data_IF_983595724327
#
_entry.id   IF_983595724327
#
_cell.length_a   1.000
_cell.length_b   1.000
_cell.length_c   1.000
_cell.angle_alpha   90.00
_cell.angle_beta   90.00
_cell.angle_gamma   90.00
#
_symmetry.space_group_name_H-M   'P 1'
#
loop_
_entity.id
_entity.type
_entity.pdbx_description
1 polymer ?
2 non-polymer ?
3 water ?
#
# COMPACT_ATOMS: atom_id res chain seq x y z
N UNK A 11 0.04 19.92 23.20
CA UNK A 11 -0.95 20.87 22.60
C UNK A 11 -1.26 20.48 21.16
N UNK A 12 -2.56 20.40 20.86
CA UNK A 12 -3.05 20.02 19.54
C UNK A 12 -2.96 21.20 18.57
N UNK A 13 -2.37 20.95 17.39
CA UNK A 13 -2.16 22.00 16.40
C UNK A 13 -2.86 21.70 15.07
N UNK A 14 -4.10 21.22 15.15
CA UNK A 14 -4.87 20.83 13.97
C UNK A 14 -5.16 21.97 13.01
N UNK A 15 -5.69 23.07 13.54
CA UNK A 15 -6.04 24.25 12.74
C UNK A 15 -4.79 24.88 12.12
N UNK A 16 -3.68 24.86 12.86
CA UNK A 16 -2.40 25.38 12.39
C UNK A 16 -1.84 24.52 11.26
N UNK A 17 -2.23 23.24 11.26
CA UNK A 17 -1.81 22.29 10.22
C UNK A 17 -3.00 21.87 9.35
N UNK A 18 -3.92 22.80 9.13
CA UNK A 18 -5.17 22.51 8.45
C UNK A 18 -4.98 21.77 7.13
N UNK A 19 -4.02 22.21 6.32
CA UNK A 19 -3.79 21.63 5.00
C UNK A 19 -3.62 20.11 5.06
N UNK A 20 -2.85 19.67 6.04
CA UNK A 20 -2.49 18.26 6.17
C UNK A 20 -3.59 17.39 6.78
N UNK A 21 -4.68 18.01 7.24
CA UNK A 21 -5.78 17.27 7.89
C UNK A 21 -6.89 16.81 6.97
N UNK A 22 -6.81 17.15 5.68
CA UNK A 22 -7.97 16.95 4.80
C UNK A 22 -7.93 15.66 3.99
N UNK A 24 -7.47 12.12 5.32
CA UNK A 24 -7.30 10.90 6.12
C UNK A 24 -7.81 9.68 5.36
N UNK A 25 -6.98 8.65 5.26
CA UNK A 25 -7.43 7.42 4.62
C UNK A 25 -7.07 6.16 5.40
N UNK A 26 -8.02 5.25 5.45
CA UNK A 26 -7.84 4.00 6.16
C UNK A 26 -7.89 2.89 5.13
N UNK A 27 -6.77 2.19 5.00
CA UNK A 27 -6.66 1.07 4.06
C UNK A 27 -6.64 -0.23 4.84
N UNK A 28 -7.46 -1.19 4.39
CA UNK A 28 -7.47 -2.52 4.95
C UNK A 28 -6.89 -3.51 3.94
N UNK A 29 -5.85 -4.22 4.35
CA UNK A 29 -5.28 -5.29 3.55
C UNK A 29 -5.60 -6.58 4.28
N UNK A 30 -6.29 -7.50 3.61
CA UNK A 30 -6.75 -8.72 4.28
C UNK A 30 -6.69 -9.94 3.37
N UNK A 31 -6.63 -11.12 3.97
CA UNK A 31 -6.64 -12.36 3.22
C UNK A 31 -8.01 -12.60 2.57
N UNK A 32 -8.00 -13.00 1.29
CA UNK A 32 -9.21 -13.05 0.48
C UNK A 32 -10.28 -14.00 1.01
N UNK A 33 -9.85 -14.99 1.78
CA UNK A 33 -10.81 -15.93 2.39
C UNK A 33 -11.82 -15.28 3.34
N UNK A 34 -11.50 -14.10 3.86
CA UNK A 34 -12.42 -13.40 4.75
C UNK A 34 -13.71 -12.95 4.04
N UNK A 35 -13.64 -12.80 2.72
CA UNK A 35 -14.80 -12.40 1.92
C UNK A 35 -15.90 -13.44 1.96
N UNK A 36 -15.54 -14.67 2.30
CA UNK A 36 -16.51 -15.76 2.50
C UNK A 36 -17.27 -15.57 3.81
N UNK A 37 -16.65 -14.87 4.75
CA UNK A 37 -17.16 -14.77 6.13
C UNK A 37 -17.99 -13.52 6.44
N UNK A 38 -17.71 -12.43 5.74
CA UNK A 38 -18.48 -11.18 5.95
C UNK A 38 -18.44 -10.23 4.78
N UNK A 39 -19.35 -9.25 4.82
CA UNK A 39 -19.41 -8.20 3.84
C UNK A 39 -18.44 -7.11 4.28
N UNK A 41 -17.67 -4.45 2.73
CA UNK A 41 -18.23 -3.14 2.44
C UNK A 41 -18.89 -2.54 3.68
N UNK A 42 -19.64 -3.38 4.41
CA UNK A 42 -20.29 -2.95 5.64
C UNK A 42 -19.26 -2.58 6.70
N UNK A 43 -18.13 -3.31 6.72
CA UNK A 43 -17.03 -2.98 7.64
C UNK A 43 -16.46 -1.61 7.31
N UNK A 44 -16.24 -1.34 6.02
CA UNK A 44 -15.73 -0.03 5.58
C UNK A 44 -16.66 1.10 6.02
N UNK A 45 -17.96 0.90 5.81
CA UNK A 45 -18.96 1.91 6.19
C UNK A 45 -18.96 2.16 7.69
N UNK A 46 -18.90 1.07 8.45
CA UNK A 46 -18.86 1.16 9.92
C UNK A 46 -17.64 1.90 10.43
N UNK A 47 -16.49 1.68 9.78
CA UNK A 47 -15.25 2.35 10.16
C UNK A 47 -15.27 3.84 9.82
N UNK A 48 -15.84 4.17 8.66
CA UNK A 48 -15.98 5.57 8.24
C UNK A 48 -16.91 6.31 9.20
N UNK A 49 -18.03 5.67 9.55
CA UNK A 49 -18.95 6.22 10.56
C UNK A 49 -18.23 6.50 11.87
N UNK A 50 -17.38 5.55 12.30
CA UNK A 50 -16.62 5.69 13.53
C UNK A 50 -15.61 6.85 13.47
N UNK A 52 -15.78 9.65 11.79
CA UNK A 52 -16.47 10.94 11.81
C UNK A 52 -16.94 11.34 13.22
N UNK A 53 -16.84 10.41 14.17
CA UNK A 53 -17.24 10.61 15.56
C UNK A 53 -16.12 11.21 16.43
N UNK A 54 -14.88 11.12 15.96
CA UNK A 54 -13.71 11.57 16.74
C UNK A 54 -13.66 13.09 16.82
N UNK A 55 -13.60 13.60 18.05
CA UNK A 55 -13.58 15.05 18.30
C UNK A 55 -12.34 15.45 19.07
N UNK A 56 -11.80 16.63 18.77
CA UNK A 56 -10.70 17.18 19.57
C UNK A 56 -11.24 17.85 20.84
N UNK A 57 -10.35 18.43 21.63
CA UNK A 57 -10.71 19.05 22.92
C UNK A 57 -11.69 20.23 22.82
N UNK A 58 -11.90 20.73 21.60
CA UNK A 58 -12.84 21.82 21.35
C UNK A 58 -14.20 21.33 20.87
N UNK A 59 -14.31 20.02 20.63
CA UNK A 59 -15.52 19.43 20.06
C UNK A 59 -15.54 19.53 18.55
N UNK A 60 -14.37 19.76 17.96
CA UNK A 60 -14.23 19.85 16.51
C UNK A 60 -13.89 18.47 15.91
N UNK A 61 -14.48 18.18 14.75
CA UNK A 61 -14.25 16.94 14.03
C UNK A 61 -12.78 16.81 13.61
N UNK A 62 -12.14 15.72 14.01
CA UNK A 62 -10.73 15.50 13.66
C UNK A 62 -10.59 15.08 12.20
N UNK A 63 -11.46 14.20 11.74
CA UNK A 63 -11.41 13.71 10.37
C UNK A 63 -12.54 14.33 9.60
N UNK A 64 -12.22 15.21 8.62
CA UNK A 64 -13.24 15.90 7.83
C UNK A 64 -14.03 14.91 6.99
N UNK A 65 -15.34 15.12 6.93
CA UNK A 65 -16.25 14.25 6.20
C UNK A 65 -15.86 14.16 4.72
N UNK A 66 -15.64 15.31 4.09
CA UNK A 66 -15.24 15.37 2.69
C UNK A 66 -13.98 14.62 2.33
N UNK A 67 -13.05 14.48 3.30
CA UNK A 67 -11.76 13.84 3.06
C UNK A 67 -11.63 12.41 3.53
N UNK A 68 -12.64 11.91 4.26
CA UNK A 68 -12.60 10.57 4.85
C UNK A 68 -12.79 9.48 3.80
N UNK A 69 -11.86 8.53 3.78
CA UNK A 69 -11.84 7.46 2.79
C UNK A 69 -11.45 6.17 3.48
N UNK A 70 -12.24 5.12 3.26
CA UNK A 70 -11.91 3.79 3.76
C UNK A 70 -11.91 2.82 2.57
N UNK A 71 -10.81 2.08 2.39
CA UNK A 71 -10.68 1.13 1.29
C UNK A 71 -10.23 -0.23 1.79
N UNK A 72 -10.74 -1.28 1.16
CA UNK A 72 -10.40 -2.65 1.58
C UNK A 72 -10.02 -3.51 0.39
N UNK A 73 -8.89 -4.18 0.52
CA UNK A 73 -8.33 -5.01 -0.57
C UNK A 73 -8.12 -6.46 -0.13
N UNK A 74 -8.94 -7.38 -0.67
CA UNK A 74 -8.67 -8.81 -0.41
C UNK A 74 -7.50 -9.30 -1.25
N UNK A 75 -6.53 -9.94 -0.59
CA UNK A 75 -5.40 -10.53 -1.29
C UNK A 75 -5.77 -11.93 -1.79
N UNK A 76 -5.56 -12.19 -3.09
CA UNK A 76 -5.87 -13.52 -3.63
C UNK A 76 -4.84 -14.60 -3.27
N UNK A 77 -3.65 -14.16 -2.86
CA UNK A 77 -2.56 -15.05 -2.51
C UNK A 77 -1.98 -14.57 -1.20
N UNK A 78 -1.78 -15.51 -0.27
CA UNK A 78 -1.28 -15.16 1.05
C UNK A 78 -0.75 -16.39 1.75
N UNK A 79 0.08 -16.14 2.77
CA UNK A 79 0.58 -17.18 3.66
C UNK A 79 0.56 -16.59 5.05
N UNK A 80 0.00 -17.36 6.00
CA UNK A 80 -0.20 -16.84 7.34
C UNK A 80 0.37 -17.82 8.34
N UNK A 81 1.19 -17.31 9.25
CA UNK A 81 1.72 -18.08 10.38
C UNK A 81 2.36 -19.37 9.90
N UNK A 82 2.02 -20.50 10.52
CA UNK A 82 2.64 -21.78 10.18
C UNK A 82 1.92 -22.53 9.07
N UNK A 83 0.94 -21.90 8.44
CA UNK A 83 0.21 -22.53 7.34
C UNK A 83 -0.86 -23.53 7.73
N UNK A 84 -1.19 -23.59 9.03
CA UNK A 84 -2.34 -24.35 9.49
C UNK A 84 -2.06 -25.42 10.52
N UNK A 85 -0.79 -25.77 10.69
CA UNK A 85 -0.41 -26.88 11.57
C UNK A 85 -0.96 -26.75 13.00
N UNK A 86 -0.73 -25.60 13.63
CA UNK A 86 -1.16 -25.37 15.02
C UNK A 86 -2.68 -25.47 15.15
N UNK A 87 -3.40 -24.94 14.16
CA UNK A 87 -4.86 -25.04 14.11
C UNK A 87 -5.35 -26.48 14.02
N UNK A 88 -4.76 -27.24 13.10
CA UNK A 88 -5.15 -28.65 12.91
C UNK A 88 -4.82 -29.48 14.16
N UNK A 89 -3.69 -29.20 14.80
CA UNK A 89 -3.30 -29.84 16.06
C UNK A 89 -4.31 -29.59 17.17
N UNK A 90 -4.95 -28.42 17.14
CA UNK A 90 -5.94 -28.06 18.16
C UNK A 90 -7.37 -28.44 17.77
N UNK A 91 -7.52 -29.27 16.73
CA UNK A 91 -8.82 -29.75 16.31
C UNK A 91 -9.61 -28.77 15.46
N UNK A 92 -8.93 -27.76 14.92
CA UNK A 92 -9.58 -26.76 14.05
C UNK A 92 -9.20 -26.97 12.58
N UNK A 93 -9.76 -26.14 11.70
CA UNK A 93 -9.49 -26.23 10.26
C UNK A 93 -8.03 -25.89 9.89
N UNK A 94 -7.44 -24.95 10.63
CA UNK A 94 -6.13 -24.41 10.28
C UNK A 94 -6.17 -23.42 9.11
N UNK A 95 -7.38 -23.04 8.71
CA UNK A 95 -7.58 -22.10 7.62
C UNK A 95 -7.61 -20.70 8.22
N UNK A 96 -6.43 -20.10 8.40
CA UNK A 96 -6.33 -18.82 9.10
C UNK A 96 -6.68 -17.66 8.18
N UNK A 97 -7.01 -16.53 8.80
CA UNK A 97 -7.17 -15.26 8.09
C UNK A 97 -6.35 -14.17 8.74
N UNK A 98 -6.24 -13.02 8.07
CA UNK A 98 -5.56 -11.86 8.65
C UNK A 98 -6.17 -10.62 8.05
N UNK A 99 -6.35 -9.58 8.87
CA UNK A 99 -6.65 -8.24 8.36
C UNK A 99 -5.71 -7.23 9.01
N UNK A 100 -5.12 -6.38 8.17
CA UNK A 100 -4.23 -5.30 8.60
C UNK A 100 -4.87 -3.97 8.24
N UNK A 101 -5.15 -3.16 9.25
CA UNK A 101 -5.81 -1.86 9.06
C UNK A 101 -4.80 -0.75 9.32
N UNK A 102 -4.71 0.21 8.40
CA UNK A 102 -3.76 1.29 8.54
C UNK A 102 -4.46 2.61 8.29
N UNK A 103 -4.46 3.48 9.28
CA UNK A 103 -4.95 4.85 9.12
C UNK A 103 -3.77 5.77 8.92
N UNK A 104 -3.80 6.54 7.84
CA UNK A 104 -2.79 7.57 7.61
C UNK A 104 -3.46 8.90 7.94
N UNK A 106 -3.05 13.22 9.47
CA UNK A 106 -2.22 14.41 9.32
C UNK A 106 -1.32 14.71 10.49
N UNK A 107 -0.26 15.47 10.21
CA UNK A 107 0.70 15.91 11.23
C UNK A 107 0.15 16.99 12.16
N UNK A 108 0.85 17.20 13.27
CA UNK A 108 0.57 18.30 14.19
C UNK A 108 -0.51 18.07 15.22
N UNK A 109 -0.94 16.82 15.38
CA UNK A 109 -1.95 16.52 16.39
C UNK A 109 -1.29 16.08 17.69
N UNK A 110 -1.96 16.38 18.81
CA UNK A 110 -1.48 15.96 20.13
C UNK A 110 -1.52 14.43 20.27
N UNK A 111 -0.67 13.91 21.15
CA UNK A 111 -0.68 12.49 21.50
C UNK A 111 -2.07 12.03 21.95
N UNK A 112 -2.77 12.90 22.68
CA UNK A 112 -4.10 12.59 23.19
C UNK A 112 -5.15 12.45 22.08
N UNK A 113 -5.05 13.32 21.07
CA UNK A 113 -5.93 13.23 19.90
C UNK A 113 -5.61 11.96 19.09
N UNK A 114 -4.32 11.67 18.92
CA UNK A 114 -3.90 10.44 18.23
C UNK A 114 -4.44 9.19 18.94
N UNK A 115 -4.30 9.17 20.26
CA UNK A 115 -4.82 8.07 21.11
C UNK A 115 -6.34 7.94 21.05
N UNK A 116 -7.05 9.07 21.12
CA UNK A 116 -8.50 9.08 21.00
C UNK A 116 -8.95 8.51 19.66
N UNK A 117 -8.30 8.96 18.58
CA UNK A 117 -8.59 8.43 17.25
C UNK A 117 -8.34 6.92 17.23
N UNK A 118 -7.18 6.51 17.74
CA UNK A 118 -6.82 5.09 17.81
C UNK A 118 -7.84 4.27 18.55
N UNK A 119 -8.18 4.70 19.76
CA UNK A 119 -9.16 3.99 20.59
C UNK A 119 -10.54 3.87 19.96
N UNK A 120 -11.05 4.97 19.41
CA UNK A 120 -12.37 5.01 18.77
C UNK A 120 -12.41 4.05 17.57
N UNK A 121 -11.42 4.14 16.70
CA UNK A 121 -11.39 3.30 15.50
C UNK A 121 -11.14 1.82 15.84
N UNK A 122 -10.20 1.56 16.75
CA UNK A 122 -9.92 0.18 17.19
C UNK A 122 -11.15 -0.47 17.82
N UNK A 123 -11.87 0.29 18.66
CA UNK A 123 -13.10 -0.25 19.27
C UNK A 123 -14.17 -0.56 18.22
N UNK A 124 -14.29 0.30 17.21
CA UNK A 124 -15.20 0.06 16.08
C UNK A 124 -14.78 -1.17 15.28
N UNK A 125 -13.47 -1.30 15.03
CA UNK A 125 -12.95 -2.43 14.28
C UNK A 125 -13.20 -3.76 15.02
N UNK A 126 -12.96 -3.76 16.33
CA UNK A 126 -13.23 -4.94 17.17
C UNK A 126 -14.69 -5.36 17.06
N UNK A 127 -15.60 -4.39 17.11
CA UNK A 127 -17.03 -4.65 17.05
C UNK A 127 -17.48 -5.15 15.68
N UNK A 128 -16.95 -4.55 14.62
CA UNK A 128 -17.34 -4.90 13.26
C UNK A 128 -16.78 -6.23 12.80
N UNK A 129 -15.60 -6.57 13.29
CA UNK A 129 -14.93 -7.80 12.88
C UNK A 129 -15.12 -8.98 13.85
N UNK A 130 -15.89 -8.77 14.92
CA UNK A 130 -16.15 -9.80 15.93
C UNK A 130 -16.77 -11.12 15.41
N UNK A 131 -17.78 -11.05 14.52
CA UNK A 131 -18.35 -12.28 13.96
C UNK A 131 -17.32 -13.16 13.25
N UNK A 132 -16.28 -12.54 12.67
CA UNK A 132 -15.17 -13.25 12.04
C UNK A 132 -14.51 -14.22 13.02
N UNK A 133 -14.27 -13.74 14.24
CA UNK A 133 -13.53 -14.49 15.24
C UNK A 133 -14.29 -15.70 15.77
N UNK A 134 -15.61 -15.68 15.62
CA UNK A 134 -16.44 -16.82 16.07
C UNK A 134 -16.22 -18.07 15.22
N UNK A 135 -15.89 -17.90 13.95
CA UNK A 135 -15.81 -19.03 13.02
C UNK A 135 -14.48 -19.19 12.27
N UNK A 136 -13.46 -18.44 12.68
CA UNK A 136 -12.13 -18.53 12.07
C UNK A 136 -11.08 -17.95 13.02
N UNK A 137 -9.87 -18.51 12.92
CA UNK A 137 -8.70 -17.90 13.55
C UNK A 137 -8.23 -16.79 12.62
N UNK A 138 -8.24 -15.57 13.14
CA UNK A 138 -7.88 -14.40 12.34
C UNK A 138 -6.95 -13.50 13.14
N UNK A 139 -5.83 -13.11 12.52
CA UNK A 139 -4.97 -12.06 13.08
C UNK A 139 -5.54 -10.70 12.68
N UNK A 140 -5.59 -9.77 13.64
CA UNK A 140 -6.15 -8.44 13.38
C UNK A 140 -5.25 -7.38 14.00
N UNK A 141 -4.74 -6.49 13.15
CA UNK A 141 -3.80 -5.46 13.57
C UNK A 141 -4.26 -4.11 13.02
N UNK A 142 -4.19 -3.06 13.84
CA UNK A 142 -4.52 -1.70 13.42
C UNK A 142 -3.38 -0.77 13.81
N UNK A 143 -2.92 0.05 12.86
CA UNK A 143 -1.86 1.02 13.12
C UNK A 143 -2.27 2.37 12.58
N UNK A 144 -1.82 3.43 13.26
CA UNK A 144 -1.98 4.79 12.74
C UNK A 144 -0.61 5.35 12.41
N UNK A 145 -0.42 5.78 11.16
CA UNK A 145 0.79 6.47 10.74
C UNK A 145 0.47 7.95 10.55
N UNK A 146 1.46 8.81 10.78
CA UNK A 146 1.32 10.23 10.46
C UNK A 146 1.99 10.47 9.11
N UNK A 147 1.26 11.05 8.17
CA UNK A 147 1.81 11.34 6.85
C UNK A 147 3.01 12.25 6.95
N UNK A 148 4.10 11.88 6.28
CA UNK A 148 5.29 12.72 6.20
C UNK A 148 5.59 13.07 4.73
N UNK A 149 4.54 13.21 3.93
CA UNK A 149 4.71 13.52 2.51
C UNK A 149 5.39 14.88 2.29
N UNK A 150 6.14 14.98 1.19
CA UNK A 150 6.86 16.22 0.84
C UNK A 150 6.10 17.04 -0.21
N UNK A 151 5.02 16.48 -0.73
CA UNK A 151 4.19 17.15 -1.73
C UNK A 151 2.77 16.60 -1.65
N UNK A 152 1.78 17.49 -1.78
CA UNK A 152 0.37 17.11 -1.91
C UNK A 152 -0.28 17.85 -3.06
N UNK A 153 -1.26 17.20 -3.67
CA UNK A 153 -2.18 17.84 -4.60
C UNK A 153 -3.59 17.26 -4.40
N UNK A 154 -4.57 18.15 -4.29
CA UNK A 154 -5.98 17.79 -4.19
C UNK A 154 -6.65 18.37 -5.42
N UNK A 155 -7.34 17.53 -6.20
CA UNK A 155 -7.86 17.97 -7.50
C UNK A 155 -9.16 17.31 -7.96
N UNK A 156 -9.96 16.84 -7.00
CA UNK A 156 -11.26 16.27 -7.32
C UNK A 156 -12.37 17.31 -7.29
N UNK A 157 -13.61 16.84 -7.35
CA UNK A 157 -14.77 17.73 -7.25
C UNK A 157 -15.69 17.34 -6.08
N UNK A 158 -15.22 16.40 -5.26
CA UNK A 158 -16.02 15.89 -4.14
C UNK A 158 -16.16 16.92 -3.03
N UNK A 159 -15.09 17.68 -2.80
CA UNK A 159 -15.00 18.65 -1.71
C UNK A 159 -16.13 19.68 -1.72
N UNK A 160 -16.62 20.01 -2.91
CA UNK A 160 -17.68 21.01 -3.10
C UNK A 160 -18.98 20.68 -2.36
N UNK A 161 -19.23 19.40 -2.14
CA UNK A 161 -20.42 18.98 -1.39
C UNK A 161 -20.33 19.18 0.12
N UNK A 162 -19.14 19.49 0.61
CA UNK A 162 -18.89 19.55 2.06
C UNK A 162 -18.23 20.85 2.50
N UNK B 17 21.67 9.77 -2.42
CA UNK B 17 22.31 8.81 -3.37
C UNK B 17 21.45 8.52 -4.59
N UNK B 18 22.09 8.27 -5.72
CA UNK B 18 21.41 7.88 -6.95
C UNK B 18 20.79 6.48 -6.82
N UNK B 19 21.45 5.61 -6.04
CA UNK B 19 20.90 4.28 -5.77
C UNK B 19 19.51 4.35 -5.14
N UNK B 20 19.37 5.18 -4.12
CA UNK B 20 18.09 5.36 -3.43
C UNK B 20 16.98 5.89 -4.34
N UNK B 21 17.38 6.59 -5.41
CA UNK B 21 16.43 7.20 -6.35
C UNK B 21 16.17 6.31 -7.59
N UNK B 22 16.67 5.09 -7.57
CA UNK B 22 16.59 4.20 -8.75
C UNK B 22 15.35 3.31 -8.81
N UNK B 24 11.68 4.41 -8.35
CA UNK B 24 10.46 5.16 -8.09
C UNK B 24 9.17 4.40 -8.48
N UNK B 25 8.24 4.30 -7.54
CA UNK B 25 7.01 3.53 -7.73
C UNK B 25 5.85 4.44 -7.46
N UNK B 26 4.93 4.55 -8.41
CA UNK B 26 3.68 5.27 -8.18
C UNK B 26 2.55 4.25 -8.13
N UNK B 27 1.86 4.21 -7.00
CA UNK B 27 0.73 3.32 -6.77
C UNK B 27 -0.57 4.13 -6.74
N UNK B 28 -1.55 3.67 -7.49
CA UNK B 28 -2.88 4.29 -7.51
C UNK B 28 -3.89 3.36 -6.84
N UNK B 29 -4.49 3.85 -5.76
CA UNK B 29 -5.58 3.13 -5.09
C UNK B 29 -6.87 3.86 -5.42
N UNK B 30 -7.85 3.16 -5.96
CA UNK B 30 -9.06 3.85 -6.41
C UNK B 30 -10.31 3.01 -6.24
N UNK B 31 -11.46 3.67 -6.09
CA UNK B 31 -12.74 2.98 -5.96
C UNK B 31 -13.07 2.26 -7.25
N UNK B 32 -13.48 0.99 -7.12
CA UNK B 32 -13.69 0.13 -8.29
C UNK B 32 -14.71 0.67 -9.29
N UNK B 33 -15.64 1.49 -8.82
CA UNK B 33 -16.64 2.09 -9.72
C UNK B 33 -16.06 3.00 -10.81
N UNK B 34 -14.82 3.46 -10.63
CA UNK B 34 -14.16 4.30 -11.64
C UNK B 34 -13.76 3.56 -12.93
N UNK B 35 -13.69 2.24 -12.87
CA UNK B 35 -13.40 1.42 -14.05
C UNK B 35 -14.48 1.55 -15.13
N UNK B 36 -15.68 1.95 -14.72
CA UNK B 36 -16.84 2.09 -15.63
C UNK B 36 -16.52 2.84 -16.93
N UNK B 37 -16.06 4.08 -16.83
CA UNK B 37 -15.75 4.87 -18.03
C UNK B 37 -14.39 5.56 -18.00
N UNK B 38 -13.36 4.77 -17.75
CA UNK B 38 -11.98 5.22 -17.88
C UNK B 38 -11.05 4.03 -18.05
N UNK B 39 -10.08 4.16 -18.95
CA UNK B 39 -9.06 3.13 -19.18
C UNK B 39 -7.90 3.38 -18.23
N UNK B 41 -5.37 1.54 -17.41
CA UNK B 41 -4.09 1.17 -18.03
C UNK B 41 -3.48 2.36 -18.77
N UNK B 42 -4.32 3.11 -19.46
CA UNK B 42 -3.88 4.30 -20.20
C UNK B 42 -3.46 5.42 -19.25
N UNK B 43 -4.14 5.53 -18.11
CA UNK B 43 -3.76 6.48 -17.07
C UNK B 43 -2.38 6.13 -16.53
N UNK B 44 -2.14 4.85 -16.26
CA UNK B 44 -0.81 4.40 -15.78
C UNK B 44 0.29 4.80 -16.74
N UNK B 45 0.09 4.50 -18.03
CA UNK B 45 1.07 4.88 -19.06
C UNK B 45 1.31 6.38 -19.14
N UNK B 46 0.23 7.17 -19.06
CA UNK B 46 0.33 8.63 -19.09
C UNK B 46 1.11 9.20 -17.91
N UNK B 47 0.90 8.63 -16.73
CA UNK B 47 1.64 9.06 -15.53
C UNK B 47 3.11 8.68 -15.58
N UNK B 48 3.40 7.47 -16.06
CA UNK B 48 4.76 7.01 -16.26
C UNK B 48 5.48 7.96 -17.23
N UNK B 49 4.81 8.27 -18.35
CA UNK B 49 5.36 9.19 -19.35
C UNK B 49 5.67 10.54 -18.72
N UNK B 50 4.76 11.05 -17.90
CA UNK B 50 4.93 12.32 -17.19
C UNK B 50 6.14 12.34 -16.24
N UNK B 52 8.78 10.51 -16.50
CA UNK B 52 10.00 10.42 -17.30
C UNK B 52 10.40 11.75 -17.93
N UNK B 53 9.51 12.74 -17.93
CA UNK B 53 9.79 14.08 -18.50
C UNK B 53 10.46 15.02 -17.49
N UNK B 54 10.41 14.66 -16.20
CA UNK B 54 10.90 15.55 -15.15
C UNK B 54 12.42 15.70 -15.19
N UNK B 55 12.88 16.95 -15.30
CA UNK B 55 14.31 17.25 -15.33
C UNK B 55 14.67 18.20 -14.19
N UNK B 56 15.83 17.98 -13.57
CA UNK B 56 16.30 18.92 -12.55
C UNK B 56 16.97 20.14 -13.22
N UNK B 57 17.47 21.08 -12.42
CA UNK B 57 18.06 22.30 -12.94
C UNK B 57 19.33 22.07 -13.78
N UNK B 58 19.88 20.86 -13.69
CA UNK B 58 21.07 20.48 -14.46
C UNK B 58 20.72 19.71 -15.74
N UNK B 59 19.42 19.46 -15.95
CA UNK B 59 18.97 18.71 -17.12
C UNK B 59 18.98 17.20 -16.95
N UNK B 60 19.23 16.75 -15.72
CA UNK B 60 19.26 15.32 -15.41
C UNK B 60 17.84 14.79 -15.24
N UNK B 61 17.60 13.58 -15.73
CA UNK B 61 16.31 12.92 -15.55
C UNK B 61 16.15 12.48 -14.09
N UNK B 62 15.12 13.00 -13.44
CA UNK B 62 14.88 12.77 -12.01
C UNK B 62 14.46 11.31 -11.73
N UNK B 63 13.60 10.78 -12.59
CA UNK B 63 13.10 9.41 -12.47
C UNK B 63 13.63 8.57 -13.62
N UNK B 64 14.57 7.64 -13.32
CA UNK B 64 15.21 6.89 -14.40
C UNK B 64 14.23 5.96 -15.09
N UNK B 65 14.40 5.78 -16.40
CA UNK B 65 13.45 5.01 -17.18
C UNK B 65 13.36 3.56 -16.70
N UNK B 66 14.52 2.95 -16.48
CA UNK B 66 14.57 1.53 -16.10
C UNK B 66 13.85 1.17 -14.82
N UNK B 67 13.84 2.10 -13.86
CA UNK B 67 13.28 1.81 -12.54
C UNK B 67 11.86 2.32 -12.31
N UNK B 68 11.28 2.97 -13.30
CA UNK B 68 9.96 3.58 -13.15
C UNK B 68 8.85 2.53 -13.28
N UNK B 69 7.91 2.55 -12.33
CA UNK B 69 6.76 1.66 -12.35
C UNK B 69 5.54 2.39 -11.85
N UNK B 70 4.42 2.19 -12.54
CA UNK B 70 3.13 2.73 -12.12
C UNK B 70 2.16 1.57 -12.08
N UNK B 71 1.37 1.50 -11.01
CA UNK B 71 0.45 0.38 -10.84
C UNK B 71 -0.82 0.88 -10.21
N UNK B 72 -1.94 0.28 -10.59
CA UNK B 72 -3.22 0.78 -10.13
C UNK B 72 -4.10 -0.38 -9.68
N UNK B 73 -4.76 -0.17 -8.54
CA UNK B 73 -5.57 -1.20 -7.89
C UNK B 73 -6.99 -0.71 -7.60
N UNK B 74 -8.00 -1.28 -8.29
CA UNK B 74 -9.38 -0.96 -7.95
C UNK B 74 -9.80 -1.65 -6.65
N UNK B 75 -10.31 -0.86 -5.70
CA UNK B 75 -10.84 -1.41 -4.46
C UNK B 75 -12.27 -1.92 -4.65
N UNK B 76 -12.50 -3.20 -4.32
CA UNK B 76 -13.86 -3.77 -4.42
C UNK B 76 -14.76 -3.33 -3.27
N UNK B 77 -14.19 -2.88 -2.16
CA UNK B 77 -14.95 -2.45 -0.99
C UNK B 77 -14.40 -1.11 -0.52
N UNK B 78 -15.30 -0.15 -0.31
CA UNK B 78 -14.91 1.20 0.09
C UNK B 78 -16.07 1.98 0.68
N UNK B 79 -15.71 3.00 1.46
CA UNK B 79 -16.64 3.97 1.99
C UNK B 79 -16.02 5.34 1.79
N UNK B 80 -16.80 6.24 1.20
CA UNK B 80 -16.28 7.55 0.83
C UNK B 80 -17.15 8.62 1.47
N UNK B 81 -16.51 9.50 2.23
CA UNK B 81 -17.17 10.63 2.91
C UNK B 81 -18.39 10.20 3.75
N UNK B 82 -19.56 10.77 3.44
CA UNK B 82 -20.77 10.47 4.20
C UNK B 82 -21.62 9.36 3.57
N UNK B 83 -21.08 8.69 2.56
CA UNK B 83 -21.77 7.55 1.94
C UNK B 83 -22.80 7.89 0.88
N UNK B 84 -22.97 9.18 0.61
CA UNK B 84 -23.86 9.61 -0.47
C UNK B 84 -24.91 10.62 -0.07
N UNK B 85 -25.13 10.76 1.24
CA UNK B 85 -26.23 11.59 1.77
C UNK B 85 -26.25 13.02 1.20
N UNK B 86 -25.13 13.72 1.32
CA UNK B 86 -25.02 15.10 0.80
C UNK B 86 -25.30 15.19 -0.69
N UNK B 87 -24.85 14.18 -1.44
CA UNK B 87 -25.13 14.08 -2.87
C UNK B 87 -26.60 13.92 -3.17
N UNK B 88 -27.24 12.98 -2.50
CA UNK B 88 -28.68 12.75 -2.65
C UNK B 88 -29.52 13.98 -2.23
N UNK B 89 -29.09 14.66 -1.17
CA UNK B 89 -29.71 15.89 -0.69
C UNK B 89 -29.62 17.04 -1.69
N UNK B 90 -28.58 17.03 -2.52
CA UNK B 90 -28.37 18.07 -3.52
C UNK B 90 -29.00 17.71 -4.87
N UNK B 91 -29.74 16.61 -4.90
CA UNK B 91 -30.40 16.15 -6.11
C UNK B 91 -29.53 15.31 -7.02
N UNK B 92 -28.39 14.87 -6.50
CA UNK B 92 -27.44 14.06 -7.27
C UNK B 92 -27.56 12.58 -6.89
N UNK B 93 -26.80 11.74 -7.58
CA UNK B 93 -26.85 10.29 -7.38
C UNK B 93 -26.32 9.84 -6.02
N UNK B 94 -25.35 10.57 -5.47
CA UNK B 94 -24.72 10.20 -4.20
C UNK B 94 -23.70 9.07 -4.37
N UNK B 95 -23.45 8.69 -5.62
CA UNK B 95 -22.52 7.62 -5.94
C UNK B 95 -21.12 8.24 -6.11
N UNK B 96 -20.35 8.28 -5.03
CA UNK B 96 -19.04 8.93 -5.06
C UNK B 96 -17.93 7.97 -5.52
N UNK B 97 -16.84 8.55 -6.03
CA UNK B 97 -15.61 7.81 -6.30
C UNK B 97 -14.42 8.48 -5.66
N UNK B 98 -13.26 7.83 -5.72
CA UNK B 98 -12.05 8.46 -5.26
C UNK B 98 -10.84 7.80 -5.95
N UNK B 99 -9.76 8.55 -6.10
CA UNK B 99 -8.49 7.97 -6.46
C UNK B 99 -7.41 8.60 -5.60
N UNK B 100 -6.54 7.75 -5.07
CA UNK B 100 -5.40 8.18 -4.27
C UNK B 100 -4.12 7.74 -4.98
N UNK B 101 -3.29 8.73 -5.35
CA UNK B 101 -2.02 8.49 -6.01
C UNK B 101 -0.88 8.71 -5.03
N UNK B 102 0.01 7.73 -4.93
CA UNK B 102 1.16 7.85 -4.05
C UNK B 102 2.43 7.52 -4.80
N UNK B 103 3.33 8.50 -4.87
CA UNK B 103 4.65 8.29 -5.43
C UNK B 103 5.64 8.14 -4.30
N UNK B 104 6.34 7.01 -4.29
CA UNK B 104 7.46 6.82 -3.38
C UNK B 104 8.76 7.06 -4.15
N UNK B 106 13.12 8.51 -4.00
CA UNK B 106 14.35 8.36 -3.22
C UNK B 106 14.74 9.60 -2.45
N UNK B 107 15.49 9.40 -1.36
CA UNK B 107 16.01 10.50 -0.54
C UNK B 107 17.10 11.28 -1.29
N UNK B 108 17.35 12.51 -0.85
CA UNK B 108 18.47 13.29 -1.34
C UNK B 108 18.16 14.51 -2.18
N UNK B 109 16.91 14.66 -2.60
CA UNK B 109 16.52 15.79 -3.47
C UNK B 109 15.99 16.99 -2.68
N UNK B 110 16.17 18.19 -3.24
CA UNK B 110 15.70 19.41 -2.61
C UNK B 110 14.19 19.54 -2.72
N UNK B 111 13.60 20.33 -1.82
CA UNK B 111 12.17 20.60 -1.82
C UNK B 111 11.69 21.17 -3.16
N UNK B 112 12.49 22.04 -3.77
CA UNK B 112 12.15 22.63 -5.07
C UNK B 112 12.02 21.58 -6.17
N UNK B 113 12.96 20.64 -6.23
CA UNK B 113 12.93 19.53 -7.19
C UNK B 113 11.75 18.58 -6.90
N UNK B 114 11.52 18.29 -5.62
CA UNK B 114 10.36 17.49 -5.22
C UNK B 114 9.05 18.15 -5.66
N UNK B 115 8.95 19.47 -5.50
CA UNK B 115 7.73 20.18 -5.88
C UNK B 115 7.53 20.31 -7.38
N UNK B 116 8.63 20.40 -8.12
CA UNK B 116 8.62 20.39 -9.59
C UNK B 116 8.08 19.05 -10.10
N UNK B 117 8.65 17.95 -9.61
CA UNK B 117 8.17 16.61 -9.91
C UNK B 117 6.70 16.48 -9.55
N UNK B 118 6.33 16.94 -8.36
CA UNK B 118 4.95 16.93 -7.91
C UNK B 118 4.00 17.66 -8.85
N UNK B 119 4.35 18.90 -9.19
CA UNK B 119 3.54 19.71 -10.11
C UNK B 119 3.34 19.06 -11.48
N UNK B 120 4.42 18.51 -12.04
CA UNK B 120 4.39 17.87 -13.35
C UNK B 120 3.47 16.65 -13.36
N UNK B 121 3.63 15.80 -12.35
CA UNK B 121 2.82 14.59 -12.26
C UNK B 121 1.37 14.94 -11.96
N UNK B 122 1.15 15.90 -11.07
CA UNK B 122 -0.21 16.34 -10.71
C UNK B 122 -0.95 16.89 -11.91
N UNK B 123 -0.27 17.70 -12.73
CA UNK B 123 -0.92 18.26 -13.92
C UNK B 123 -1.26 17.17 -14.93
N UNK B 124 -0.40 16.16 -15.04
CA UNK B 124 -0.69 14.99 -15.89
C UNK B 124 -1.89 14.22 -15.34
N UNK B 125 -1.90 13.98 -14.02
CA UNK B 125 -3.03 13.30 -13.37
C UNK B 125 -4.36 14.02 -13.60
N UNK B 126 -4.35 15.35 -13.46
CA UNK B 126 -5.54 16.17 -13.70
C UNK B 126 -6.08 15.95 -15.10
N UNK B 127 -5.18 15.98 -16.09
CA UNK B 127 -5.56 15.82 -17.50
C UNK B 127 -6.06 14.41 -17.80
N UNK B 128 -5.36 13.41 -17.29
CA UNK B 128 -5.73 12.00 -17.55
C UNK B 128 -7.02 11.59 -16.85
N UNK B 129 -7.27 12.17 -15.67
CA UNK B 129 -8.43 11.77 -14.87
C UNK B 129 -9.62 12.70 -15.07
N UNK B 130 -9.45 13.72 -15.90
CA UNK B 130 -10.51 14.72 -16.19
C UNK B 130 -11.89 14.11 -16.54
N UNK B 131 -11.94 13.05 -17.37
CA UNK B 131 -13.25 12.45 -17.69
C UNK B 131 -14.06 12.01 -16.46
N UNK B 132 -13.37 11.59 -15.40
CA UNK B 132 -14.03 11.16 -14.16
C UNK B 132 -14.88 12.25 -13.52
N UNK B 133 -14.44 13.50 -13.67
CA UNK B 133 -15.09 14.65 -13.03
C UNK B 133 -16.45 14.94 -13.64
N UNK B 134 -16.65 14.51 -14.88
CA UNK B 134 -17.93 14.68 -15.56
C UNK B 134 -18.94 13.61 -15.15
N UNK B 135 -18.45 12.45 -14.72
CA UNK B 135 -19.31 11.29 -14.47
C UNK B 135 -19.91 11.23 -13.06
N UNK B 136 -19.14 11.67 -12.07
CA UNK B 136 -19.60 11.63 -10.69
C UNK B 136 -18.75 12.53 -9.80
N UNK B 137 -19.13 12.61 -8.53
CA UNK B 137 -18.32 13.27 -7.52
C UNK B 137 -17.16 12.35 -7.19
N UNK B 138 -15.94 12.85 -7.37
CA UNK B 138 -14.74 12.05 -7.15
C UNK B 138 -13.72 12.85 -6.34
N UNK B 139 -13.23 12.24 -5.27
CA UNK B 139 -12.06 12.76 -4.55
C UNK B 139 -10.79 12.31 -5.26
N UNK B 140 -9.89 13.25 -5.54
CA UNK B 140 -8.61 12.95 -6.19
C UNK B 140 -7.47 13.55 -5.38
N UNK B 141 -6.58 12.67 -4.92
CA UNK B 141 -5.49 13.05 -4.04
C UNK B 141 -4.19 12.43 -4.53
N UNK B 142 -3.11 13.22 -4.49
CA UNK B 142 -1.79 12.78 -4.89
C UNK B 142 -0.80 13.22 -3.82
N UNK B 143 0.03 12.28 -3.36
CA UNK B 143 1.06 12.54 -2.37
C UNK B 143 2.39 11.96 -2.83
N UNK B 144 3.48 12.66 -2.52
CA UNK B 144 4.82 12.13 -2.72
C UNK B 144 5.47 11.87 -1.35
N UNK B 145 5.90 10.63 -1.15
CA UNK B 145 6.64 10.21 0.04
C UNK B 145 8.10 9.95 -0.32
N UNK B 146 9.01 10.20 0.62
CA UNK B 146 10.40 9.84 0.46
C UNK B 146 10.67 8.54 1.23
N UNK B 147 11.20 7.53 0.54
CA UNK B 147 11.47 6.23 1.17
C UNK B 147 12.50 6.34 2.28
N UNK B 148 12.19 5.74 3.44
CA UNK B 148 13.11 5.71 4.57
C UNK B 148 13.50 4.28 4.93
N UNK B 149 13.58 3.43 3.92
CA UNK B 149 13.88 2.01 4.11
C UNK B 149 15.27 1.76 4.71
N UNK B 150 15.38 0.70 5.48
CA UNK B 150 16.65 0.32 6.13
C UNK B 150 17.38 -0.80 5.36
N UNK B 151 16.71 -1.33 4.34
CA UNK B 151 17.26 -2.38 3.50
C UNK B 151 16.66 -2.27 2.10
N UNK B 152 17.53 -2.47 1.09
CA UNK B 152 17.15 -2.47 -0.32
C UNK B 152 17.84 -3.61 -1.03
N UNK B 153 17.10 -4.27 -1.93
CA UNK B 153 17.68 -5.22 -2.86
C UNK B 153 16.95 -5.13 -4.20
N UNK B 154 17.71 -5.04 -5.29
CA UNK B 154 17.17 -5.13 -6.64
C UNK B 154 17.73 -6.42 -7.25
N UNK B 155 16.85 -7.25 -7.82
CA UNK B 155 17.26 -8.57 -8.26
C UNK B 155 16.53 -9.10 -9.50
N UNK B 156 16.00 -8.20 -10.31
CA UNK B 156 15.32 -8.60 -11.54
C UNK B 156 16.31 -8.69 -12.70
N UNK B 157 15.77 -8.85 -13.90
CA UNK B 157 16.59 -8.86 -15.13
C UNK B 157 16.16 -7.74 -16.09
N UNK B 158 15.24 -6.89 -15.64
CA UNK B 158 14.76 -5.78 -16.46
C UNK B 158 15.87 -4.76 -16.70
N UNK B 159 16.70 -4.54 -15.68
CA UNK B 159 17.78 -3.55 -15.75
C UNK B 159 18.73 -3.76 -16.94
N UNK B 160 18.87 -5.01 -17.38
CA UNK B 160 19.77 -5.36 -18.49
C UNK B 160 19.42 -4.65 -19.80
N UNK B 161 18.14 -4.31 -19.98
CA UNK B 161 17.68 -3.65 -21.20
C UNK B 161 18.00 -2.16 -21.24
N UNK B 162 18.46 -1.62 -20.12
CA UNK B 162 18.72 -0.18 -19.98
C UNK B 162 20.18 0.11 -19.68
N UNK B 163 21.03 -0.90 -19.90
CA UNK B 163 22.47 -0.75 -19.77
C UNK B 163 23.05 -0.25 -21.10
N UNK B 164 24.12 0.54 -21.02
CA UNK B 164 24.74 1.10 -22.22
C UNK B 164 25.42 0.02 -23.06
N UNK B 165 25.43 0.20 -24.37
CA UNK B 165 26.08 -0.73 -25.29
C UNK B 165 26.03 -0.30 -26.73
N UNK B 166 27.20 -0.18 -27.36
CA UNK B 166 27.30 0.20 -28.77
C UNK B 166 27.39 -1.03 -29.66
N UNK B 167 26.55 -1.07 -30.70
CA UNK B 167 26.45 -2.22 -31.60
C UNK B 167 27.28 -2.04 -32.87
N UNK C 19 6.95 -6.03 21.54
CA UNK C 19 5.54 -5.72 21.11
C UNK C 19 5.48 -5.07 19.73
N UNK C 20 6.31 -4.06 19.51
CA UNK C 20 6.39 -3.39 18.19
C UNK C 20 6.80 -4.35 17.08
N UNK C 21 7.55 -5.38 17.44
CA UNK C 21 8.10 -6.33 16.48
C UNK C 21 7.19 -7.55 16.23
N UNK C 22 6.04 -7.57 16.92
CA UNK C 22 5.13 -8.72 16.93
C UNK C 22 4.15 -8.77 15.76
N UNK C 24 4.96 -8.63 12.00
CA UNK C 24 5.76 -8.62 10.78
C UNK C 24 4.97 -8.91 9.49
N UNK C 25 5.05 -7.98 8.55
CA UNK C 25 4.04 -7.81 7.53
C UNK C 25 4.74 -7.67 6.18
N UNK C 26 4.60 -8.65 5.30
CA UNK C 26 5.27 -8.59 3.99
C UNK C 26 4.21 -8.50 2.90
N UNK C 27 4.25 -7.41 2.14
CA UNK C 27 3.26 -7.17 1.08
C UNK C 27 3.97 -7.18 -0.27
N UNK C 28 3.39 -7.90 -1.22
CA UNK C 28 3.93 -8.02 -2.58
C UNK C 28 2.97 -7.37 -3.56
N UNK C 29 3.45 -6.34 -4.25
CA UNK C 29 2.67 -5.69 -5.29
C UNK C 29 3.31 -6.08 -6.62
N UNK C 30 2.53 -6.65 -7.53
CA UNK C 30 3.13 -7.17 -8.76
C UNK C 30 2.21 -7.07 -9.95
N UNK C 31 2.80 -7.06 -11.15
CA UNK C 31 2.00 -6.98 -12.37
C UNK C 31 1.25 -8.28 -12.61
N UNK C 32 -0.03 -8.15 -12.94
CA UNK C 32 -0.89 -9.31 -13.12
C UNK C 32 -0.40 -10.33 -14.13
N UNK C 33 0.39 -9.88 -15.11
CA UNK C 33 0.93 -10.79 -16.13
C UNK C 33 1.86 -11.87 -15.58
N UNK C 34 2.39 -11.68 -14.38
CA UNK C 34 3.25 -12.70 -13.77
C UNK C 34 2.51 -13.98 -13.41
N UNK C 35 1.20 -13.88 -13.18
CA UNK C 35 0.39 -15.03 -12.75
C UNK C 35 0.44 -16.20 -13.74
N UNK C 36 0.66 -15.88 -15.02
CA UNK C 36 0.77 -16.91 -16.07
C UNK C 36 1.99 -17.82 -15.89
N UNK C 37 3.04 -17.30 -15.26
CA UNK C 37 4.31 -18.02 -15.18
C UNK C 37 4.75 -18.34 -13.74
N UNK C 38 3.84 -18.20 -12.79
CA UNK C 38 4.20 -18.26 -11.38
C UNK C 38 3.03 -18.75 -10.54
N UNK C 39 3.32 -19.54 -9.50
CA UNK C 39 2.33 -19.90 -8.48
C UNK C 39 2.59 -18.95 -7.31
N UNK C 41 0.87 -18.10 -4.67
CA UNK C 41 0.61 -18.70 -3.36
C UNK C 41 1.83 -19.43 -2.81
N UNK C 42 2.48 -20.23 -3.66
CA UNK C 42 3.70 -20.95 -3.28
C UNK C 42 4.84 -19.99 -2.96
N UNK C 43 4.93 -18.90 -3.71
CA UNK C 43 5.93 -17.87 -3.43
C UNK C 43 5.69 -17.22 -2.04
N UNK C 44 4.43 -16.87 -1.74
CA UNK C 44 4.09 -16.35 -0.41
C UNK C 44 4.50 -17.32 0.70
N UNK C 45 4.18 -18.60 0.52
CA UNK C 45 4.53 -19.62 1.52
C UNK C 45 6.04 -19.74 1.68
N UNK C 46 6.76 -19.69 0.56
CA UNK C 46 8.23 -19.77 0.58
C UNK C 46 8.86 -18.60 1.32
N UNK C 47 8.33 -17.40 1.07
CA UNK C 47 8.81 -16.19 1.75
C UNK C 47 8.47 -16.21 3.23
N UNK C 48 7.28 -16.70 3.58
CA UNK C 48 6.90 -16.81 4.98
C UNK C 48 7.80 -17.82 5.71
N UNK C 49 8.06 -18.96 5.08
CA UNK C 49 8.99 -19.95 5.62
C UNK C 49 10.37 -19.33 5.88
N UNK C 50 10.86 -18.53 4.93
CA UNK C 50 12.16 -17.86 5.07
C UNK C 50 12.19 -16.88 6.25
N UNK C 52 10.43 -17.04 8.96
CA UNK C 52 10.42 -17.80 10.21
C UNK C 52 11.81 -18.32 10.61
N UNK C 53 12.74 -18.36 9.65
CA UNK C 53 14.12 -18.85 9.90
C UNK C 53 15.05 -17.77 10.48
N UNK C 54 14.64 -16.51 10.42
CA UNK C 54 15.52 -15.41 10.82
C UNK C 54 15.68 -15.38 12.34
N UNK C 55 16.92 -15.44 12.81
CA UNK C 55 17.21 -15.45 14.24
C UNK C 55 18.20 -14.35 14.61
N UNK C 56 18.06 -13.80 15.80
CA UNK C 56 19.01 -12.80 16.31
C UNK C 56 20.19 -13.47 17.03
N UNK C 57 21.11 -12.68 17.56
CA UNK C 57 22.28 -13.25 18.24
C UNK C 57 22.00 -13.57 19.72
N UNK C 58 20.72 -13.51 20.11
CA UNK C 58 20.30 -13.95 21.44
C UNK C 58 19.54 -15.28 21.37
N UNK C 59 19.60 -15.93 20.21
CA UNK C 59 19.03 -17.26 20.02
C UNK C 59 17.53 -17.29 19.79
N UNK C 60 16.97 -16.12 19.46
CA UNK C 60 15.53 -15.93 19.36
C UNK C 60 15.04 -15.78 17.92
N UNK C 61 13.85 -16.29 17.66
CA UNK C 61 13.18 -16.09 16.38
C UNK C 61 12.80 -14.61 16.26
N UNK C 62 13.23 -13.96 15.18
CA UNK C 62 13.00 -12.51 14.96
C UNK C 62 11.53 -12.18 14.67
N UNK C 63 10.93 -12.95 13.78
CA UNK C 63 9.55 -12.73 13.38
C UNK C 63 8.71 -13.85 13.97
N UNK C 64 7.83 -13.52 14.93
CA UNK C 64 7.03 -14.55 15.58
C UNK C 64 6.06 -15.22 14.62
N UNK C 65 5.93 -16.54 14.74
CA UNK C 65 5.07 -17.33 13.86
C UNK C 65 3.64 -16.80 13.83
N UNK C 66 3.07 -16.58 15.01
CA UNK C 66 1.70 -16.09 15.13
C UNK C 66 1.40 -14.75 14.49
N UNK C 67 2.43 -13.93 14.28
CA UNK C 67 2.26 -12.59 13.71
C UNK C 67 2.64 -12.48 12.24
N UNK C 68 3.22 -13.55 11.70
CA UNK C 68 3.79 -13.52 10.34
C UNK C 68 2.71 -13.63 9.25
N UNK C 69 2.76 -12.70 8.31
CA UNK C 69 1.77 -12.64 7.24
C UNK C 69 2.46 -12.17 5.96
N UNK C 70 2.14 -12.84 4.86
CA UNK C 70 2.58 -12.43 3.53
C UNK C 70 1.33 -12.29 2.68
N UNK C 71 1.17 -11.14 2.04
CA UNK C 71 0.00 -10.87 1.20
C UNK C 71 0.48 -10.41 -0.17
N UNK C 72 -0.11 -10.95 -1.24
CA UNK C 72 0.30 -10.59 -2.60
C UNK C 72 -0.86 -10.14 -3.45
N UNK C 73 -0.66 -9.05 -4.17
CA UNK C 73 -1.69 -8.38 -4.95
C UNK C 73 -1.31 -8.19 -6.41
N UNK C 74 -1.94 -8.95 -7.31
CA UNK C 74 -1.71 -8.71 -8.73
C UNK C 74 -2.44 -7.42 -9.19
N UNK C 75 -1.69 -6.52 -9.80
CA UNK C 75 -2.24 -5.28 -10.33
C UNK C 75 -2.83 -5.53 -11.71
N UNK C 76 -4.10 -5.14 -11.92
CA UNK C 76 -4.73 -5.30 -13.25
C UNK C 76 -4.29 -4.25 -14.26
N UNK C 77 -3.75 -3.13 -13.77
CA UNK C 77 -3.31 -2.01 -14.63
C UNK C 77 -1.95 -1.55 -14.16
N UNK C 78 -1.03 -1.39 -15.11
CA UNK C 78 0.33 -1.00 -14.80
C UNK C 78 1.06 -0.49 -16.02
N UNK C 79 2.11 0.27 -15.78
CA UNK C 79 3.03 0.74 -16.83
C UNK C 79 4.42 0.62 -16.28
N UNK C 80 5.31 0.05 -17.08
CA UNK C 80 6.64 -0.30 -16.61
C UNK C 80 7.69 0.27 -17.55
N UNK C 81 8.61 1.06 -16.99
CA UNK C 81 9.77 1.58 -17.74
C UNK C 81 9.33 2.33 -18.99
N UNK C 82 9.95 2.02 -20.15
CA UNK C 82 9.63 2.74 -21.40
C UNK C 82 8.42 2.18 -22.15
N UNK C 83 7.80 1.16 -21.59
CA UNK C 83 6.61 0.56 -22.20
C UNK C 83 6.90 -0.55 -23.19
N UNK C 84 8.16 -0.90 -23.37
CA UNK C 84 8.51 -2.06 -24.19
C UNK C 84 9.55 -1.89 -25.28
N UNK C 85 9.88 -0.64 -25.60
CA UNK C 85 10.77 -0.35 -26.74
C UNK C 85 12.16 -0.98 -26.61
N UNK C 86 12.77 -0.85 -25.43
CA UNK C 86 14.09 -1.43 -25.17
C UNK C 86 14.10 -2.95 -25.30
N UNK C 87 13.00 -3.57 -24.87
CA UNK C 87 12.80 -5.01 -25.05
C UNK C 87 12.76 -5.39 -26.52
N UNK C 88 11.95 -4.67 -27.29
CA UNK C 88 11.81 -4.94 -28.72
C UNK C 88 13.14 -4.74 -29.47
N UNK C 89 13.91 -3.75 -29.03
CA UNK C 89 15.24 -3.47 -29.61
C UNK C 89 16.23 -4.63 -29.36
N UNK C 90 16.05 -5.33 -28.24
CA UNK C 90 16.86 -6.50 -27.91
C UNK C 90 16.33 -7.79 -28.53
N UNK C 91 15.26 -7.67 -29.31
CA UNK C 91 14.65 -8.81 -29.99
C UNK C 91 13.66 -9.59 -29.16
N UNK C 92 13.12 -8.95 -28.12
CA UNK C 92 12.18 -9.58 -27.21
C UNK C 92 10.79 -8.96 -27.39
N UNK C 93 9.82 -9.40 -26.60
CA UNK C 93 8.43 -8.93 -26.73
C UNK C 93 8.24 -7.49 -26.22
N UNK C 94 9.04 -7.09 -25.25
CA UNK C 94 8.87 -5.80 -24.57
C UNK C 94 7.69 -5.81 -23.59
N UNK C 95 7.13 -6.97 -23.33
CA UNK C 95 6.04 -7.09 -22.35
C UNK C 95 6.65 -7.36 -20.97
N UNK C 96 6.98 -6.28 -20.28
CA UNK C 96 7.67 -6.35 -19.00
C UNK C 96 6.73 -6.75 -17.85
N UNK C 97 7.33 -7.24 -16.77
CA UNK C 97 6.62 -7.46 -15.52
C UNK C 97 7.39 -6.82 -14.39
N UNK C 98 6.77 -6.77 -13.21
CA UNK C 98 7.47 -6.25 -12.04
C UNK C 98 6.89 -6.88 -10.79
N UNK C 99 7.70 -6.96 -9.75
CA UNK C 99 7.19 -7.23 -8.41
C UNK C 99 7.93 -6.34 -7.42
N UNK C 100 7.20 -5.80 -6.47
CA UNK C 100 7.76 -4.97 -5.43
C UNK C 100 7.40 -5.62 -4.09
N UNK C 101 8.42 -5.96 -3.32
CA UNK C 101 8.23 -6.63 -2.03
C UNK C 101 8.55 -5.65 -0.93
N UNK C 102 7.63 -5.49 0.02
CA UNK C 102 7.86 -4.58 1.13
C UNK C 102 7.61 -5.29 2.44
N UNK C 103 8.65 -5.32 3.28
CA UNK C 103 8.52 -5.83 4.65
C UNK C 103 8.45 -4.66 5.59
N UNK C 104 7.35 -4.58 6.33
CA UNK C 104 7.24 -3.62 7.40
C UNK C 104 7.51 -4.33 8.72
N UNK C 106 9.14 -4.09 12.97
CA UNK C 106 9.04 -3.22 14.13
C UNK C 106 10.37 -2.56 14.45
N UNK C 107 10.29 -1.44 15.17
CA UNK C 107 11.46 -0.70 15.66
C UNK C 107 12.21 -1.48 16.74
N UNK C 108 13.43 -1.04 17.05
CA UNK C 108 14.19 -1.60 18.18
C UNK C 108 15.09 -2.78 17.87
N UNK C 109 15.30 -3.04 16.58
CA UNK C 109 16.23 -4.09 16.17
C UNK C 109 17.55 -3.50 15.70
N UNK C 110 18.64 -4.24 15.89
CA UNK C 110 19.96 -3.79 15.46
C UNK C 110 20.05 -3.74 13.94
N UNK C 111 20.96 -2.91 13.43
CA UNK C 111 21.24 -2.87 12.00
C UNK C 111 21.70 -4.24 11.48
N UNK C 112 22.40 -4.99 12.33
CA UNK C 112 22.83 -6.34 11.97
C UNK C 112 21.64 -7.28 11.75
N UNK C 113 20.66 -7.22 12.64
CA UNK C 113 19.45 -8.04 12.55
C UNK C 113 18.59 -7.61 11.34
N UNK C 114 18.48 -6.31 11.12
CA UNK C 114 17.74 -5.80 9.97
C UNK C 114 18.36 -6.33 8.68
N UNK C 115 19.69 -6.30 8.59
CA UNK C 115 20.42 -6.80 7.43
C UNK C 115 20.31 -8.33 7.27
N UNK C 116 20.35 -9.05 8.39
CA UNK C 116 20.16 -10.49 8.36
C UNK C 116 18.78 -10.84 7.82
N UNK C 117 17.74 -10.13 8.29
CA UNK C 117 16.39 -10.32 7.78
C UNK C 117 16.34 -10.08 6.28
N UNK C 118 16.98 -9.00 5.83
CA UNK C 118 16.94 -8.60 4.43
C UNK C 118 17.62 -9.62 3.54
N UNK C 119 18.81 -10.07 3.96
CA UNK C 119 19.57 -11.06 3.19
C UNK C 119 18.86 -12.41 3.08
N UNK C 120 18.21 -12.83 4.16
CA UNK C 120 17.52 -14.13 4.20
C UNK C 120 16.29 -14.10 3.28
N UNK C 121 15.51 -13.04 3.40
CA UNK C 121 14.31 -12.89 2.58
C UNK C 121 14.67 -12.65 1.10
N UNK C 122 15.67 -11.80 0.85
CA UNK C 122 16.11 -11.57 -0.52
C UNK C 122 16.58 -12.87 -1.21
N UNK C 123 17.30 -13.71 -0.47
CA UNK C 123 17.76 -14.99 -1.02
C UNK C 123 16.59 -15.92 -1.35
N UNK C 124 15.62 -15.99 -0.45
CA UNK C 124 14.41 -16.76 -0.72
C UNK C 124 13.70 -16.24 -1.97
N UNK C 125 13.58 -14.90 -2.09
CA UNK C 125 12.92 -14.30 -3.24
C UNK C 125 13.67 -14.61 -4.55
N UNK C 126 15.00 -14.53 -4.52
CA UNK C 126 15.82 -14.85 -5.70
C UNK C 126 15.59 -16.30 -6.15
N UNK C 127 15.55 -17.23 -5.19
CA UNK C 127 15.38 -18.64 -5.49
C UNK C 127 13.98 -18.94 -6.01
N UNK C 128 12.98 -18.36 -5.37
CA UNK C 128 11.57 -18.60 -5.73
C UNK C 128 11.19 -18.00 -7.08
N UNK C 129 11.86 -16.91 -7.46
CA UNK C 129 11.52 -16.19 -8.69
C UNK C 129 12.47 -16.44 -9.86
N UNK C 130 13.47 -17.30 -9.65
CA UNK C 130 14.44 -17.63 -10.71
C UNK C 130 13.79 -18.23 -11.96
N UNK C 131 12.83 -19.15 -11.80
CA UNK C 131 12.16 -19.64 -13.01
C UNK C 131 11.36 -18.58 -13.77
N UNK C 132 10.81 -17.59 -13.06
CA UNK C 132 10.07 -16.49 -13.69
C UNK C 132 10.97 -15.65 -14.59
N UNK C 133 12.20 -15.40 -14.13
CA UNK C 133 13.16 -14.57 -14.86
C UNK C 133 13.58 -15.18 -16.18
N UNK C 134 13.36 -16.49 -16.32
CA UNK C 134 13.58 -17.19 -17.57
C UNK C 134 12.45 -16.97 -18.61
N UNK C 135 11.32 -16.42 -18.17
CA UNK C 135 10.12 -16.30 -19.02
C UNK C 135 9.79 -14.87 -19.46
N UNK C 136 10.27 -13.89 -18.71
CA UNK C 136 9.91 -12.50 -18.92
C UNK C 136 11.00 -11.60 -18.39
N UNK C 137 11.07 -10.38 -18.94
CA UNK C 137 11.85 -9.32 -18.32
C UNK C 137 11.03 -8.79 -17.16
N UNK C 138 11.59 -8.89 -15.96
CA UNK C 138 10.87 -8.54 -14.74
C UNK C 138 11.77 -7.72 -13.81
N UNK C 139 11.29 -6.55 -13.40
CA UNK C 139 11.96 -5.74 -12.38
C UNK C 139 11.55 -6.27 -11.01
N UNK C 140 12.54 -6.54 -10.16
CA UNK C 140 12.27 -7.10 -8.82
C UNK C 140 12.95 -6.26 -7.76
N UNK C 141 12.16 -5.72 -6.85
CA UNK C 141 12.64 -4.81 -5.81
C UNK C 141 12.13 -5.27 -4.46
N UNK C 142 12.98 -5.19 -3.44
CA UNK C 142 12.62 -5.57 -2.06
C UNK C 142 13.13 -4.50 -1.10
N UNK C 143 12.24 -4.00 -0.25
CA UNK C 143 12.61 -2.99 0.72
C UNK C 143 12.11 -3.40 2.09
N UNK C 144 12.90 -3.07 3.11
CA UNK C 144 12.43 -3.20 4.49
C UNK C 144 12.21 -1.81 5.08
N UNK C 145 10.99 -1.55 5.55
CA UNK C 145 10.66 -0.33 6.28
C UNK C 145 10.50 -0.67 7.76
N UNK C 146 10.91 0.26 8.62
CA UNK C 146 10.62 0.13 10.05
C UNK C 146 9.37 0.95 10.36
N UNK C 147 8.36 0.33 10.95
CA UNK C 147 7.13 1.05 11.29
C UNK C 147 7.37 2.25 12.20
N UNK C 148 6.79 3.40 11.83
CA UNK C 148 6.86 4.61 12.65
C UNK C 148 5.48 5.03 13.18
N UNK C 149 4.61 4.04 13.40
CA UNK C 149 3.24 4.29 13.85
C UNK C 149 3.16 4.98 15.21
N UNK C 150 2.09 5.75 15.40
CA UNK C 150 1.86 6.47 16.66
C UNK C 150 0.79 5.78 17.50
N UNK C 151 0.18 4.75 16.93
CA UNK C 151 -0.82 3.96 17.65
C UNK C 151 -0.81 2.53 17.08
N UNK C 152 -0.93 1.55 17.98
CA UNK C 152 -0.98 0.13 17.62
C UNK C 152 -2.09 -0.53 18.40
N UNK C 153 -2.84 -1.41 17.74
CA UNK C 153 -3.78 -2.29 18.44
C UNK C 153 -3.79 -3.67 17.77
N UNK C 154 -3.72 -4.72 18.59
CA UNK C 154 -3.82 -6.10 18.11
C UNK C 154 -5.06 -6.70 18.75
N UNK C 155 -5.92 -7.32 17.96
CA UNK C 155 -7.23 -7.73 18.48
C UNK C 155 -7.83 -8.98 17.83
N UNK C 156 -6.98 -9.81 17.24
CA UNK C 156 -7.44 -11.07 16.66
C UNK C 156 -7.35 -12.21 17.66
N UNK C 157 -7.66 -13.42 17.21
CA UNK C 157 -7.58 -14.62 18.05
C UNK C 157 -6.55 -15.63 17.53
N UNK C 158 -5.75 -15.20 16.55
CA UNK C 158 -4.79 -16.11 15.95
C UNK C 158 -3.61 -16.37 16.89
N UNK C 159 -3.19 -15.34 17.62
CA UNK C 159 -2.04 -15.45 18.54
C UNK C 159 -2.25 -16.48 19.64
N UNK C 160 -3.52 -16.68 20.02
CA UNK C 160 -3.90 -17.67 21.04
C UNK C 160 -3.44 -19.09 20.71
N UNK C 161 -3.30 -19.41 19.41
CA UNK C 161 -2.79 -20.72 18.99
C UNK C 161 -1.29 -20.87 19.19
N UNK C 162 -0.59 -19.77 19.39
CA UNK C 162 0.86 -19.80 19.46
C UNK C 162 1.38 -19.37 20.84
N UNK C 163 0.48 -19.41 21.82
CA UNK C 163 0.82 -19.15 23.22
C UNK C 163 0.86 -20.45 24.02
#
# INVERSE_FOLDING_TARGET
>A
XHHHHHHSSGVDLGTENLYFQSXPHLVILYSGNLDRDLDXGAVCRGLADAXLTVRDDEGRQVFPTGGTRVLAYPAPHYAIADGGQAGRDAGESGDYGFAYLNLRXGRGRSEAVQRRAGETIAQAARALLAPLLQQRRVGLTFQIDVGAEVYDAKFGNLHALFQKGEK
>B
XHHHHHHSSGVDLGTENLYFQSXPHLVILYSGNLDRDLDXGAVCRGLADAXLTVRDDEGRQVFPTGGTRVLAYPAPHYAIADGGQAGRDAGESGDYGFAYLNLRXGRGRSEAVQRRAGETIAQAARALLAPLLQQRRVGLTFQIDVGAEVYDAKFGNLHALFQKGEK
>C
XHHHHHHSSGVDLGTENLYFQSXPHLVILYSGNLDRDLDXGAVCRGLADAXLTVRDDEGRQVFPTGGTRVLAYPAPHYAIADGGQAGRDAGESGDYGFAYLNLRXGRGRSEAVQRRAGETIAQAARALLAPLLQQRRVGLTFQIDVGAEVYDAKFGNLHALFQKGEK
#
